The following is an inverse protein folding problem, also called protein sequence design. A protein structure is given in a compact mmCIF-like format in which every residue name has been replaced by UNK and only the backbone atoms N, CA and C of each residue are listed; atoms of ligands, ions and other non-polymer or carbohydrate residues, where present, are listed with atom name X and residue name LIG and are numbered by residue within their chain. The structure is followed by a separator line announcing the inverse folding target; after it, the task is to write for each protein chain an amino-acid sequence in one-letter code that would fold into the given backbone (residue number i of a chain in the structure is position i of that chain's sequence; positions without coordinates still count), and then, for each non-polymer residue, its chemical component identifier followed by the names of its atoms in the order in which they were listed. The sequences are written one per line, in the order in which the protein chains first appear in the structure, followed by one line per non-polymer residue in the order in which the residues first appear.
data_IF_798433915873
#
_entry.id   IF_798433915873
#
_cell.length_a   1.000
_cell.length_b   1.000
_cell.length_c   1.000
_cell.angle_alpha   90.00
_cell.angle_beta   90.00
_cell.angle_gamma   90.00
#
_symmetry.space_group_name_H-M   'P 1'
#
loop_
_entity.id
_entity.type
_entity.pdbx_description
1 polymer ?
#
# COMPACT_ATOMS: atom_id res chain seq x y z
N UNK A 1 15.34 -21.23 31.69
CA UNK A 1 15.38 -21.79 30.70
C UNK A 1 14.05 -22.11 30.02
N UNK A 2 13.48 -21.15 29.10
CA UNK A 2 12.12 -21.71 28.60
C UNK A 2 12.07 -21.85 26.74
N UNK A 3 11.82 -22.77 27.01
CA UNK A 3 11.81 -23.68 25.79
C UNK A 3 10.70 -22.92 24.43
N UNK A 4 10.90 -21.77 24.45
CA UNK A 4 10.15 -20.78 23.66
C UNK A 4 11.29 -20.46 22.99
N UNK A 5 11.38 -20.85 21.17
CA UNK A 5 11.90 -20.23 20.18
C UNK A 5 13.02 -21.37 19.43
N UNK A 6 12.59 -21.73 18.39
CA UNK A 6 12.99 -22.14 17.27
C UNK A 6 13.38 -21.00 16.71
N UNK A 7 13.88 -19.54 17.16
CA UNK A 7 14.74 -18.52 16.89
C UNK A 7 16.37 -19.14 17.41
N UNK A 8 16.87 -19.37 15.98
CA UNK A 8 18.35 -19.91 16.96
C UNK A 8 19.12 -19.06 16.45
N UNK A 9 19.11 -17.42 16.50
CA UNK A 9 19.59 -15.93 16.31
C UNK A 9 19.82 -16.00 18.06
N UNK A 10 18.48 -15.88 18.72
CA UNK A 10 18.46 -15.33 20.31
C UNK A 10 19.54 -16.21 20.80
N UNK A 11 19.89 -16.79 21.11
CA UNK A 11 19.98 -17.70 21.86
C UNK A 11 21.00 -18.64 21.41
N UNK A 12 22.07 -18.15 20.63
CA UNK A 12 23.51 -19.06 20.28
C UNK A 12 24.19 -18.34 21.48
N UNK A 13 24.60 -19.81 22.11
CA UNK A 13 25.58 -19.81 22.91
C UNK A 13 27.02 -18.75 23.42
N UNK A 14 27.47 -18.47 22.03
CA UNK A 14 28.87 -17.75 22.15
C UNK A 14 28.87 -16.58 20.86
N UNK A 15 27.72 -16.00 20.57
CA UNK A 15 27.18 -14.78 19.90
C UNK A 15 26.12 -13.82 21.21
N UNK A 16 26.51 -13.03 21.47
CA UNK A 16 25.75 -12.27 22.43
C UNK A 16 25.14 -11.15 21.43
N UNK A 17 23.87 -11.17 21.01
CA UNK A 17 23.51 -10.60 19.61
C UNK A 17 23.25 -9.05 20.32
N UNK A 18 23.28 -7.97 19.32
CA UNK A 18 23.17 -6.37 19.33
C UNK A 18 22.06 -6.44 20.36
N UNK A 19 22.45 -5.80 21.09
CA UNK A 19 21.00 -4.72 22.01
C UNK A 19 20.17 -4.51 21.50
N UNK A 20 18.76 -4.91 22.04
CA UNK A 20 17.03 -4.23 21.25
C UNK A 20 17.18 -3.28 21.90
N UNK A 21 18.00 -2.30 21.46
CA UNK A 21 17.57 -1.15 21.62
C UNK A 21 17.50 0.22 20.18
N UNK A 22 16.37 0.61 20.58
CA UNK A 22 16.35 1.69 19.34
C UNK A 22 17.65 2.59 18.86
N UNK A 23 18.08 2.37 17.31
CA UNK A 23 18.76 3.29 17.35
C UNK A 23 17.98 4.64 17.04
N UNK A 24 18.60 6.17 17.41
CA UNK A 24 18.25 7.43 17.26
C UNK A 24 17.78 7.69 15.72
N UNK A 25 17.09 8.52 15.81
CA UNK A 25 16.64 9.24 14.36
C UNK A 25 17.46 10.25 14.18
N UNK A 26 18.47 10.31 13.17
CA UNK A 26 19.02 11.23 13.19
C UNK A 26 18.37 12.76 11.77
N UNK A 27 17.86 12.41 11.04
CA UNK A 27 16.88 12.87 9.85
C UNK A 27 15.94 13.52 10.37
N UNK A 28 15.35 13.33 11.29
CA UNK A 28 13.93 13.63 11.26
C UNK A 28 13.67 13.65 13.41
N UNK A 29 14.36 14.40 13.65
CA UNK A 29 15.00 14.68 15.10
C UNK A 29 13.58 14.61 15.64
N UNK A 30 12.37 15.89 15.16
CA UNK A 30 11.26 16.53 15.79
C UNK A 30 10.13 15.89 15.21
N UNK A 31 10.12 15.13 14.51
CA UNK A 31 8.98 14.56 13.92
C UNK A 31 8.03 13.59 14.57
N UNK A 32 6.70 14.13 14.72
CA UNK A 32 5.73 13.77 15.61
C UNK A 32 5.31 12.07 15.40
N UNK A 33 5.98 11.61 14.78
CA UNK A 33 5.81 10.11 13.95
C UNK A 33 6.56 9.13 15.10
N UNK A 34 7.61 9.94 15.70
CA UNK A 34 8.21 9.08 16.80
C UNK A 34 7.62 8.66 18.20
N UNK A 35 6.47 10.26 18.06
CA UNK A 35 5.76 10.09 19.57
C UNK A 35 4.15 9.42 18.92
N UNK A 36 4.11 8.75 17.40
CA UNK A 36 2.65 8.39 17.15
C UNK A 36 2.36 6.94 17.92
N UNK A 37 1.31 6.65 18.36
CA UNK A 37 0.99 5.32 18.91
C UNK A 37 1.45 4.33 17.58
N UNK A 38 1.78 3.17 17.59
CA UNK A 38 2.02 1.86 16.91
C UNK A 38 1.05 0.90 17.30
N UNK A 39 0.08 0.28 16.42
CA UNK A 39 -0.61 -0.95 17.10
C UNK A 39 -0.09 -1.82 16.02
N UNK A 40 0.40 -2.84 16.65
CA UNK A 40 0.58 -4.31 15.98
C UNK A 40 -0.66 -5.33 15.96
N UNK A 41 -0.87 -5.96 14.98
CA UNK A 41 -1.66 -7.44 14.88
C UNK A 41 -0.77 -8.10 15.29
N UNK A 42 -1.19 -9.30 16.13
CA UNK A 42 -0.31 -10.66 15.97
C UNK A 42 -0.91 -11.33 14.54
N UNK A 43 -2.43 -11.21 15.12
CA UNK A 43 -3.13 -12.38 14.17
C UNK A 43 -3.18 -13.69 15.07
N UNK A 44 -3.88 -14.69 14.18
CA UNK A 44 -4.09 -16.05 15.09
C UNK A 44 -2.29 -16.86 14.60
N UNK A 45 -1.64 -16.38 13.08
CA UNK A 45 -0.23 -17.25 13.07
C UNK A 45 1.22 -16.50 13.52
N UNK A 46 1.44 -16.32 14.82
CA UNK A 46 2.49 -16.17 15.25
C UNK A 46 4.18 -16.45 15.06
N UNK A 47 3.90 -16.94 14.17
CA UNK A 47 5.62 -17.74 13.67
C UNK A 47 6.30 -16.41 13.14
N UNK A 48 5.68 -15.31 12.66
CA UNK A 48 6.23 -14.31 12.01
C UNK A 48 6.46 -13.15 12.84
N UNK A 49 5.47 -13.01 13.69
CA UNK A 49 5.93 -11.73 14.66
C UNK A 49 7.44 -11.49 15.28
N UNK A 50 8.17 -12.32 15.88
CA UNK A 50 9.42 -11.94 16.34
C UNK A 50 9.66 -11.10 15.23
N UNK A 51 10.24 -11.44 14.19
CA UNK A 51 10.82 -10.63 12.56
C UNK A 51 10.05 -9.13 12.16
N UNK A 52 8.61 -9.25 12.97
CA UNK A 52 8.01 -8.09 12.65
C UNK A 52 8.79 -7.47 13.97
N UNK A 53 8.46 -7.83 14.93
CA UNK A 53 8.96 -7.06 15.97
C UNK A 53 10.34 -6.27 15.67
N UNK A 54 11.35 -7.46 15.69
CA UNK A 54 12.64 -6.86 15.45
C UNK A 54 12.99 -5.93 14.34
N UNK A 55 12.14 -5.81 13.23
CA UNK A 55 11.95 -4.78 11.93
C UNK A 55 12.10 -3.92 12.39
N UNK A 56 10.59 -3.18 13.41
CA UNK A 56 9.86 -2.49 13.86
C UNK A 56 10.84 -1.59 15.07
N UNK A 57 11.79 -2.66 16.37
CA UNK A 57 12.64 -2.01 17.22
C UNK A 57 13.60 -1.53 16.24
N UNK A 58 14.46 -2.00 14.71
CA UNK A 58 15.32 -1.52 14.39
C UNK A 58 15.09 -0.27 13.97
N UNK A 59 13.84 0.48 13.36
CA UNK A 59 13.57 1.73 12.68
C UNK A 59 14.29 2.52 13.85
N UNK A 60 14.77 3.61 13.20
CA UNK A 60 15.49 4.98 13.92
C UNK A 60 14.54 5.83 13.85
N UNK A 61 14.61 5.85 15.60
CA UNK A 61 13.68 7.16 16.49
C UNK A 61 12.30 6.44 16.85
N UNK A 62 12.38 5.00 16.65
CA UNK A 62 11.23 4.36 17.15
C UNK A 62 11.19 4.89 19.03
N UNK A 63 10.07 4.65 20.04
CA UNK A 63 10.05 4.63 21.38
C UNK A 63 9.27 3.37 21.46
N UNK A 64 9.95 2.42 22.01
CA UNK A 64 9.08 0.73 22.70
C UNK A 64 8.13 1.10 23.36
N UNK A 65 8.12 2.60 23.71
CA UNK A 65 6.83 2.30 24.91
C UNK A 65 5.41 3.20 24.36
N UNK A 66 5.19 3.69 23.22
CA UNK A 66 4.20 3.78 22.26
C UNK A 66 3.86 2.63 20.97
N UNK A 67 4.61 1.46 21.29
CA UNK A 67 3.90 0.07 20.54
C UNK A 67 3.00 -0.42 21.37
N UNK A 68 2.32 -0.97 21.32
CA UNK A 68 0.91 -1.89 21.45
C UNK A 68 1.09 -2.95 20.82
N UNK A 69 1.26 -4.38 20.81
CA UNK A 69 0.97 -5.52 20.33
C UNK A 69 -0.70 -6.33 20.83
N UNK A 70 -1.23 -5.84 19.87
CA UNK A 70 -2.31 -7.30 19.94
C UNK A 70 -2.26 -8.09 19.84
N UNK A 71 -2.45 -9.36 21.06
CA UNK A 71 -3.21 -10.55 20.72
C UNK A 71 -3.87 -11.27 21.37
N UNK A 72 -3.85 -12.68 20.42
CA UNK A 72 -4.96 -13.70 21.15
C UNK A 72 -5.10 -14.18 22.07
N UNK A 73 -6.22 -14.66 22.88
CA UNK A 73 -5.88 -15.09 23.69
C UNK A 73 -5.36 -16.50 24.03
N UNK A 74 -5.38 -17.20 22.66
CA UNK A 74 -4.52 -18.59 22.63
C UNK A 74 -3.31 -18.64 22.50
N UNK A 75 -2.36 -16.97 22.33
CA UNK A 75 -0.93 -16.94 22.36
C UNK A 75 -0.81 -16.21 23.61
N UNK A 76 -0.74 -16.23 24.80
CA UNK A 76 -0.26 -15.81 25.68
C UNK A 76 1.21 -15.59 25.74
N UNK A 77 2.34 -16.51 25.37
CA UNK A 77 3.32 -16.12 25.06
C UNK A 77 4.22 -15.26 24.04
N UNK A 78 3.01 -13.76 23.63
CA UNK A 78 3.48 -12.87 22.76
C UNK A 78 3.59 -11.95 24.20
N UNK A 79 3.34 -12.01 24.77
CA UNK A 79 3.57 -11.38 26.62
C UNK A 79 5.03 -11.33 26.88
N UNK A 80 5.35 -12.26 26.41
CA UNK A 80 7.09 -12.77 26.95
C UNK A 80 7.92 -12.11 25.73
N UNK A 81 6.98 -12.00 24.47
CA UNK A 81 8.15 -11.81 23.08
C UNK A 81 8.08 -10.11 23.61
N UNK A 82 7.02 -9.90 23.91
CA UNK A 82 6.90 -8.10 23.97
C UNK A 82 7.98 -7.66 25.22
N UNK A 83 7.84 -7.97 26.51
CA UNK A 83 8.42 -8.08 27.34
C UNK A 83 10.06 -7.57 26.94
N UNK A 84 10.27 -8.43 26.12
CA UNK A 84 11.62 -8.72 25.66
C UNK A 84 11.95 -7.37 24.58
N UNK A 85 11.45 -6.69 23.65
CA UNK A 85 11.31 -5.60 22.58
C UNK A 85 11.26 -4.04 23.73
N UNK A 86 10.57 -4.65 24.94
CA UNK A 86 9.47 -3.38 25.52
C UNK A 86 8.49 -2.59 24.93
N UNK A 87 8.16 -3.22 24.27
CA UNK A 87 6.60 -3.21 23.46
C UNK A 87 5.42 -3.76 24.52
N UNK A 88 4.47 -2.84 24.47
CA UNK A 88 3.23 -3.22 25.36
C UNK A 88 2.40 -4.44 24.71
N UNK A 89 1.82 -5.42 25.64
CA UNK A 89 0.90 -6.73 24.97
C UNK A 89 -0.40 -6.26 25.64
N UNK A 90 -1.23 -6.77 24.32
CA UNK A 90 -2.85 -5.92 25.34
C UNK A 90 -3.66 -7.42 24.44
N UNK A 91 -4.35 -8.23 25.57
CA UNK A 91 -4.95 -9.51 24.65
C UNK A 91 -6.29 -8.96 24.43
N UNK A 92 -6.92 -9.44 23.54
CA UNK A 92 -8.36 -8.90 22.30
C UNK A 92 -8.95 -9.73 23.31
N UNK A 93 -10.59 -8.86 23.32
CA UNK A 93 -11.72 -9.67 24.02
C UNK A 93 -11.91 -11.35 23.01
N UNK A 94 -12.26 -12.30 23.71
CA UNK A 94 -12.65 -13.52 23.32
C UNK A 94 -13.99 -13.48 22.68
N UNK A 95 -15.17 -12.15 22.86
CA UNK A 95 -15.84 -12.17 21.62
C UNK A 95 -15.49 -10.94 20.32
N UNK A 96 -14.62 -10.55 20.58
CA UNK A 96 -14.29 -10.25 18.89
C UNK A 96 -13.61 -10.89 18.21
N UNK A 97 -13.05 -12.05 18.60
CA UNK A 97 -12.10 -12.95 17.71
C UNK A 97 -12.79 -13.38 16.63
N UNK A 98 -14.44 -13.92 16.78
CA UNK A 98 -15.03 -14.72 15.58
C UNK A 98 -15.53 -13.51 14.56
N UNK A 99 -14.78 -11.86 14.21
CA UNK A 99 -14.72 -11.47 12.88
C UNK A 99 -13.59 -11.01 13.13
N UNK A 100 -12.77 -10.64 12.05
CA UNK A 100 -11.56 -10.16 12.15
C UNK A 100 -11.40 -8.99 11.86
N UNK A 101 -12.88 -7.94 11.39
CA UNK A 101 -13.01 -6.58 11.65
C UNK A 101 -13.06 -6.29 13.29
N UNK A 102 -13.89 -7.08 13.83
CA UNK A 102 -14.09 -6.95 15.21
C UNK A 102 -12.42 -6.19 15.49
N UNK A 103 -11.96 -7.20 15.36
CA UNK A 103 -10.61 -7.29 16.39
C UNK A 103 -9.44 -5.78 15.95
N UNK A 104 -9.83 -5.10 14.66
CA UNK A 104 -9.32 -3.98 14.27
C UNK A 104 -9.89 -2.96 15.16
N UNK A 105 -11.16 -3.12 15.15
CA UNK A 105 -12.20 -1.91 16.18
C UNK A 105 -12.06 -1.94 17.65
N UNK A 106 -11.97 -3.32 18.53
CA UNK A 106 -10.94 -2.83 19.67
C UNK A 106 -9.67 -2.60 19.50
N UNK A 107 -8.68 -2.85 18.80
CA UNK A 107 -7.38 -2.66 18.70
C UNK A 107 -7.18 -0.79 18.88
N UNK A 108 -8.17 -0.45 17.51
CA UNK A 108 -8.40 1.32 17.91
C UNK A 108 -9.04 1.45 18.75
N UNK A 109 -10.32 1.64 19.44
CA UNK A 109 -10.52 1.93 20.72
C UNK A 109 -9.61 2.06 21.73
N UNK A 110 -8.87 1.04 22.27
CA UNK A 110 -7.51 0.53 23.18
C UNK A 110 -6.85 1.75 23.12
N UNK A 111 -6.08 1.63 21.86
CA UNK A 111 -4.91 2.51 21.55
C UNK A 111 -5.84 3.81 21.73
N UNK A 112 -6.81 4.35 21.57
CA UNK A 112 -7.08 5.77 21.43
C UNK A 112 -7.70 6.13 22.87
N UNK A 113 -8.11 5.10 23.85
CA UNK A 113 -7.87 5.15 25.18
C UNK A 113 -6.56 5.81 25.94
N UNK A 114 -5.80 4.53 25.65
CA UNK A 114 -4.52 4.60 26.50
C UNK A 114 -3.70 5.90 25.64
N UNK A 115 -3.70 6.36 24.71
CA UNK A 115 -3.12 7.56 24.11
C UNK A 115 -4.02 8.89 23.58
N UNK A 116 -4.87 9.12 24.60
CA UNK A 116 -5.86 10.27 24.79
C UNK A 116 -4.91 11.15 23.88
N UNK A 117 -4.18 11.64 23.77
CA UNK A 117 -3.91 12.98 23.40
C UNK A 117 -2.97 12.85 21.70
N UNK A 118 -3.15 11.25 21.81
CA UNK A 118 -2.72 10.59 20.12
C UNK A 118 -4.00 11.44 19.02
N UNK A 119 -3.14 11.87 18.10
CA UNK A 119 -3.89 12.35 16.75
C UNK A 119 -3.64 11.59 15.42
N UNK A 120 -3.01 10.48 15.68
CA UNK A 120 -2.85 9.38 14.67
C UNK A 120 -2.00 8.56 14.73
N UNK A 121 -2.55 7.27 14.31
CA UNK A 121 -2.42 5.97 14.56
C UNK A 121 -1.18 5.34 13.15
N UNK A 122 -0.05 4.65 13.89
CA UNK A 122 0.65 3.69 12.31
C UNK A 122 -0.59 2.30 12.81
N UNK A 123 -0.79 1.79 11.80
CA UNK A 123 -1.47 0.44 12.36
C UNK A 123 0.10 -0.91 11.37
N UNK A 124 -0.23 -1.83 12.21
CA UNK A 124 1.47 -2.84 11.18
C UNK A 124 0.13 -3.92 11.16
N UNK A 125 -0.03 -4.69 10.27
CA UNK A 125 -0.80 -6.19 10.53
C UNK A 125 0.23 -7.50 10.45
N UNK A 126 -0.36 -8.56 10.68
CA UNK A 126 -0.05 -10.07 10.92
C UNK A 126 0.47 -10.54 9.49
N UNK A 127 2.16 -11.27 9.91
CA UNK A 127 3.17 -10.83 8.85
C UNK A 127 3.80 -10.23 7.99
N UNK A 128 3.84 -8.83 8.87
CA UNK A 128 4.43 -7.87 7.81
C UNK A 128 6.03 -7.61 8.48
N UNK A 129 6.95 -7.00 7.50
CA UNK A 129 8.19 -6.51 7.72
C UNK A 129 8.54 -5.35 7.21
N UNK A 130 9.14 -4.59 7.77
CA UNK A 130 9.38 -3.38 7.60
C UNK A 130 10.67 -2.99 7.22
N UNK A 131 10.56 -2.02 5.84
CA UNK A 131 11.95 -1.38 5.21
C UNK A 131 12.31 -1.10 6.16
N UNK A 132 14.25 -0.50 5.97
CA UNK A 132 14.85 -0.16 6.85
C UNK A 132 13.98 1.61 7.29
N UNK A 133 13.66 2.33 6.40
CA UNK A 133 13.02 3.48 6.09
C UNK A 133 11.73 3.54 6.69
N UNK A 134 11.17 2.42 7.29
CA UNK A 134 9.42 2.54 7.05
C UNK A 134 8.91 4.28 8.06
N UNK A 135 9.18 4.39 9.45
CA UNK A 135 9.34 5.50 10.14
C UNK A 135 9.69 6.70 9.31
N UNK A 136 10.66 6.65 8.92
CA UNK A 136 11.35 8.06 7.91
C UNK A 136 10.38 8.13 6.87
N UNK A 137 10.02 7.34 5.87
CA UNK A 137 8.88 7.74 4.75
C UNK A 137 7.44 8.02 5.58
N UNK A 138 7.20 7.61 6.50
CA UNK A 138 5.74 8.13 7.15
C UNK A 138 6.40 9.65 8.24
N UNK A 139 7.66 9.66 8.53
CA UNK A 139 7.90 10.99 9.10
C UNK A 139 7.41 11.96 8.44
N UNK A 140 8.22 12.30 6.66
CA UNK A 140 8.09 13.23 5.15
C UNK A 140 6.68 13.27 5.14
N UNK A 141 5.44 12.59 5.11
CA UNK A 141 3.94 12.82 4.66
C UNK A 141 3.40 12.95 5.56
N UNK A 142 3.84 12.28 7.47
CA UNK A 142 2.76 12.83 8.27
C UNK A 142 2.43 14.32 8.00
N UNK A 143 2.92 15.56 8.13
CA UNK A 143 2.75 16.96 7.86
C UNK A 143 2.03 17.00 6.64
N UNK A 144 1.81 15.82 5.83
CA UNK A 144 0.90 16.52 5.01
C UNK A 144 -0.54 15.96 4.74
N UNK A 145 -0.23 14.90 5.94
CA UNK A 145 -1.81 14.49 6.33
C UNK A 145 -2.50 15.11 7.62
N UNK A 146 -1.73 15.81 7.96
CA UNK A 146 -2.18 17.30 9.09
C UNK A 146 -2.91 17.92 8.29
N UNK A 147 -2.19 18.62 7.21
CA UNK A 147 -2.25 19.51 6.42
C UNK A 147 -3.74 19.66 5.17
N UNK A 148 -3.92 18.36 4.67
CA UNK A 148 -4.88 18.25 3.65
C UNK A 148 -5.93 17.31 3.58
N UNK A 149 -6.98 17.76 4.53
CA UNK A 149 -8.33 17.17 4.98
C UNK A 149 -8.38 15.86 4.06
N UNK A 150 -8.17 15.82 2.57
CA UNK A 150 -8.93 15.11 1.48
C UNK A 150 -7.77 13.88 1.41
N UNK A 151 -6.93 13.96 2.77
CA UNK A 151 -6.23 12.14 2.38
C UNK A 151 -6.53 11.81 3.71
N UNK A 152 -6.91 10.75 3.58
CA UNK A 152 -7.35 9.96 4.49
C UNK A 152 -6.67 9.47 5.40
N UNK A 153 -5.23 8.82 4.52
CA UNK A 153 -4.06 7.86 5.26
C UNK A 153 -2.85 7.56 4.40
N UNK A 154 -2.03 7.12 4.99
CA UNK A 154 -0.73 6.85 4.58
C UNK A 154 -0.17 5.66 4.11
N UNK A 155 0.03 5.14 3.34
CA UNK A 155 -0.07 3.72 3.26
C UNK A 155 1.68 3.27 2.98
N UNK A 156 1.55 2.36 3.62
CA UNK A 156 3.22 1.75 3.40
C UNK A 156 3.39 0.35 1.80
N UNK A 157 2.35 0.42 1.77
CA UNK A 157 2.05 -1.07 0.47
C UNK A 157 1.37 -0.15 -1.11
N UNK A 158 2.31 -0.58 -2.19
CA UNK A 158 1.72 -0.13 -3.34
C UNK A 158 0.22 -1.58 -3.49
N UNK A 159 -0.22 -1.55 -3.68
CA UNK A 159 -1.13 -2.80 -4.33
C UNK A 159 -0.59 -3.33 -5.46
N UNK A 160 -0.17 -2.61 -6.86
CA UNK A 160 0.31 -2.36 -8.03
C UNK A 160 2.36 -2.50 -7.91
N UNK A 161 2.96 -2.76 -6.53
CA UNK A 161 4.22 -2.77 -6.46
C UNK A 161 4.66 -3.71 -6.73
N UNK A 162 4.58 -4.57 -8.15
CA UNK A 162 5.18 -5.87 -8.89
C UNK A 162 6.54 -5.25 -9.56
N UNK A 163 7.37 -6.33 -9.57
CA UNK A 163 9.02 -6.35 -10.66
C UNK A 163 8.28 -5.46 -11.64
N UNK A 164 8.94 -4.93 -12.25
CA UNK A 164 8.95 -3.95 -13.79
C UNK A 164 7.65 -3.25 -13.76
N UNK A 165 6.64 -2.73 -12.77
CA UNK A 165 5.86 -1.88 -13.25
C UNK A 165 6.00 -1.08 -11.63
N UNK A 166 7.17 -0.96 -11.00
CA UNK A 166 7.51 -0.32 -9.92
C UNK A 166 9.10 -0.20 -9.40
N UNK A 167 9.08 0.61 -8.46
CA UNK A 167 10.59 0.80 -7.80
C UNK A 167 11.66 1.97 -8.07
N UNK A 168 10.14 2.96 -8.23
CA UNK A 168 10.98 4.47 -7.87
C UNK A 168 10.75 5.13 -6.53
N UNK A 169 11.78 4.52 -5.53
CA UNK A 169 12.00 4.72 -4.40
C UNK A 169 11.15 5.89 -3.44
N UNK A 170 11.51 7.10 -4.18
CA UNK A 170 11.60 8.70 -3.75
C UNK A 170 9.75 8.86 -4.43
N UNK A 171 8.88 8.05 -4.71
CA UNK A 171 7.75 8.52 -5.63
C UNK A 171 6.44 8.26 -4.51
N UNK A 172 5.78 8.95 -4.69
CA UNK A 172 4.30 8.52 -4.18
C UNK A 172 3.51 9.22 -4.94
N UNK A 173 1.97 8.45 -4.98
CA UNK A 173 1.02 8.43 -5.71
C UNK A 173 0.08 9.01 -4.59
N UNK A 174 -1.17 9.74 -4.82
CA UNK A 174 -2.50 9.60 -4.68
C UNK A 174 -3.64 8.58 -5.00
N UNK A 175 -3.90 7.17 -4.45
CA UNK A 175 -5.02 6.41 -4.75
C UNK A 175 -5.97 6.80 -3.83
N UNK A 176 -7.51 6.18 -4.47
CA UNK A 176 -8.45 5.99 -3.66
C UNK A 176 -9.05 4.57 -2.70
N UNK A 177 -7.72 3.44 -2.51
CA UNK A 177 -7.72 2.92 -2.00
C UNK A 177 -6.99 2.41 -0.82
N UNK A 178 -7.34 1.86 0.03
CA UNK A 178 -6.02 1.77 1.33
C UNK A 178 -6.18 -0.19 1.47
N UNK A 179 -5.44 -0.52 1.14
CA UNK A 179 -5.86 -2.58 1.33
C UNK A 179 -5.48 -3.06 2.64
N UNK A 180 -3.94 -1.74 3.30
CA UNK A 180 -3.46 -2.37 5.02
C UNK A 180 -2.26 -2.60 4.62
N UNK A 181 -2.03 -3.80 5.71
CA UNK A 181 -0.78 -4.17 6.07
C UNK A 181 0.42 -3.56 6.81
N UNK A 182 0.65 -2.27 6.33
CA UNK A 182 0.95 -1.08 7.15
C UNK A 182 0.59 0.28 7.06
N UNK A 183 0.01 1.29 7.95
CA UNK A 183 -0.56 2.49 7.12
C UNK A 183 -0.43 3.16 8.32
N UNK A 184 -0.49 4.51 8.52
CA UNK A 184 -0.66 5.41 9.09
C UNK A 184 -2.24 6.11 9.21
N UNK A 185 -3.18 6.94 9.66
CA UNK A 185 -4.45 7.00 9.99
C UNK A 185 -4.22 8.23 11.32
N UNK A 186 -5.42 9.40 11.10
CA UNK A 186 -5.81 9.82 11.90
C UNK A 186 -6.70 9.32 13.18
N UNK A 187 -6.79 9.61 13.93
CA UNK A 187 -7.81 9.45 14.92
C UNK A 187 -9.43 9.30 14.29
N UNK A 188 -10.22 8.58 15.21
CA UNK A 188 -11.28 8.61 14.41
C UNK A 188 -11.32 7.57 13.33
N UNK A 189 -10.59 6.81 13.10
CA UNK A 189 -10.28 6.10 11.48
C UNK A 189 -11.76 5.38 11.61
N UNK A 190 -12.42 4.69 10.73
CA UNK A 190 -13.68 4.40 10.16
C UNK A 190 -13.47 2.61 10.11
N UNK A 191 -12.62 1.88 11.45
CA UNK A 191 -11.73 0.79 11.38
C UNK A 191 -12.76 -0.42 10.60
N UNK A 192 -13.93 -0.22 11.50
CA UNK A 192 -14.96 -1.42 11.31
C UNK A 192 -15.23 -1.13 9.55
N UNK A 193 -15.71 -0.26 8.74
CA UNK A 193 -16.50 -0.27 8.15
C UNK A 193 -15.31 0.14 6.77
N UNK A 194 -13.88 0.65 7.18
CA UNK A 194 -12.19 0.16 6.22
C UNK A 194 -12.70 -1.74 6.24
N UNK A 195 -12.41 -2.19 7.44
CA UNK A 195 -12.10 -3.43 7.13
C UNK A 195 -12.52 -4.16 6.48
N UNK A 196 -14.42 -3.80 6.66
CA UNK A 196 -15.04 -4.97 5.87
C UNK A 196 -14.97 -4.34 4.33
N UNK A 197 -14.55 -3.69 3.88
CA UNK A 197 -14.90 -2.72 2.61
C UNK A 197 -13.52 -2.66 1.81
N UNK A 198 -12.39 -2.78 2.46
CA UNK A 198 -10.99 -2.77 1.37
C UNK A 198 -10.45 -3.48 0.89
N UNK A 199 -11.20 -4.68 0.09
CA UNK A 199 -11.66 -5.67 -0.92
C UNK A 199 -12.27 -5.33 -1.69
N UNK A 200 -13.22 -4.13 -1.74
CA UNK A 200 -14.23 -4.40 -2.34
C UNK A 200 -14.38 -3.12 -3.70
N UNK A 201 -13.75 -2.58 -3.08
CA UNK A 201 -12.72 -1.41 -4.09
C UNK A 201 -13.86 -0.87 -5.39
N UNK A 202 -15.14 0.08 -4.95
CA UNK A 202 -15.89 0.54 -5.82
C UNK A 202 -15.57 1.67 -6.17
N UNK A 203 -16.18 2.40 -7.43
CA UNK A 203 -16.07 3.88 -7.79
C UNK A 203 -16.43 4.75 -6.58
N UNK A 204 -17.33 3.87 -5.48
CA UNK A 204 -18.08 5.50 -4.76
C UNK A 204 -17.26 5.32 -3.78
N UNK A 205 -15.97 6.15 -3.49
CA UNK A 205 -15.27 6.32 -2.24
C UNK A 205 -14.58 5.49 -1.68
N UNK A 206 -13.48 5.96 -1.47
CA UNK A 206 -12.21 5.39 0.04
C UNK A 206 -13.01 4.98 1.01
N UNK A 207 -13.47 3.33 1.47
CA UNK A 207 -13.57 3.27 2.71
C UNK A 207 -13.05 3.58 3.83
N UNK A 208 -11.59 4.11 3.31
CA UNK A 208 -11.24 4.87 4.32
C UNK A 208 -11.36 6.56 4.64
N UNK A 209 -12.36 6.79 3.89
CA UNK A 209 -12.91 8.28 3.88
C UNK A 209 -12.12 9.65 3.04
N UNK A 210 -11.26 8.81 2.36
CA UNK A 210 -10.35 9.97 2.04
C UNK A 210 -9.57 9.01 1.09
N UNK A 211 -8.66 10.03 0.07
CA UNK A 211 -7.08 9.58 -1.17
C UNK A 211 -6.21 9.19 0.11
N UNK A 212 -5.89 7.58 -0.39
CA UNK A 212 -4.64 7.16 0.06
C UNK A 212 -3.51 7.53 -0.42
N UNK A 213 -2.67 7.86 0.55
CA UNK A 213 -0.56 8.53 -0.29
C UNK A 213 -0.23 6.83 -0.15
N UNK A 214 0.65 6.77 -1.17
CA UNK A 214 1.06 4.87 -1.10
C UNK A 214 1.99 4.98 -2.36
N UNK A 215 3.37 4.15 -1.81
CA UNK A 215 4.59 4.47 -2.47
C UNK A 215 5.02 4.08 -3.57
N UNK A 216 5.58 4.32 -4.62
CA UNK A 216 5.66 3.69 -6.11
C UNK A 216 6.37 2.05 -5.86
N UNK A 217 7.40 2.26 -4.77
CA UNK A 217 8.18 1.16 -4.04
C UNK A 217 7.74 0.82 -2.90
N UNK A 218 7.30 -0.52 -2.22
CA UNK A 218 6.56 -0.70 -1.12
C UNK A 218 7.69 -0.16 0.10
N UNK A 219 7.47 0.01 0.92
CA UNK A 219 7.67 -0.08 2.56
C UNK A 219 8.02 -1.20 3.58
N UNK A 220 6.93 -2.14 2.69
CA UNK A 220 7.01 -3.30 3.95
C UNK A 220 6.82 -4.61 2.75
N UNK A 221 6.90 -5.70 3.22
CA UNK A 221 7.02 -6.94 2.91
C UNK A 221 5.54 -7.53 3.65
N UNK A 222 4.73 -8.29 2.91
CA UNK A 222 3.90 -9.58 3.30
C UNK A 222 4.76 -10.52 3.19
N UNK A 223 5.08 -11.49 3.94
CA UNK A 223 4.83 -12.69 4.17
C UNK A 223 4.35 -13.65 3.45
N UNK A 224 4.30 -14.92 2.61
CA UNK A 224 3.30 -15.21 1.91
C UNK A 224 2.91 -16.92 2.23
N UNK A 225 3.15 -16.87 3.77
CA UNK A 225 3.23 -18.81 4.11
C UNK A 225 1.98 -18.48 5.42
N UNK A 226 1.05 -16.82 5.09
CA UNK A 226 0.44 -16.57 6.09
C UNK A 226 -0.98 -17.22 5.72
N UNK A 227 -1.66 -17.61 6.78
CA UNK A 227 -3.12 -18.65 6.18
C UNK A 227 -4.09 -17.24 5.85
N UNK A 228 -4.84 -17.36 4.97
CA UNK A 228 -6.01 -16.29 4.26
C UNK A 228 -6.87 -16.67 5.02
N UNK A 229 -7.61 -16.16 6.22
CA UNK A 229 -8.92 -15.76 6.99
C UNK A 229 -9.75 -14.86 5.80
N UNK A 230 -10.38 -15.99 5.75
CA UNK A 230 -12.02 -15.56 4.61
C UNK A 230 -11.72 -15.76 3.20
N UNK A 231 -12.30 -16.34 2.30
CA UNK A 231 -12.89 -17.00 1.34
C UNK A 231 -12.38 -15.84 0.48
N UNK A 232 -12.82 -14.44 0.05
CA UNK A 232 -13.10 -13.13 -0.51
C UNK A 232 -11.71 -12.39 -0.07
N UNK A 233 -11.35 -12.75 0.85
CA UNK A 233 -9.78 -11.78 1.53
C UNK A 233 -8.78 -12.65 0.84
N UNK A 234 -8.80 -14.23 0.64
CA UNK A 234 -7.97 -14.94 -0.07
C UNK A 234 -7.97 -14.76 -1.47
N UNK A 235 -8.77 -14.95 -2.07
CA UNK A 235 -8.79 -14.52 -3.57
C UNK A 235 -8.00 -13.33 -4.24
N UNK A 236 -8.47 -12.13 -3.55
CA UNK A 236 -7.75 -11.09 -3.22
C UNK A 236 -6.13 -11.19 -3.22
N UNK A 237 -5.79 -11.71 -1.86
CA UNK A 237 -4.86 -11.87 -1.75
C UNK A 237 -3.56 -12.74 -1.99
N UNK A 238 -3.82 -13.75 -2.49
CA UNK A 238 -3.17 -14.82 -3.67
C UNK A 238 -3.15 -14.03 -4.84
N UNK A 239 -3.81 -13.24 -5.38
CA UNK A 239 -4.19 -12.06 -6.51
C UNK A 239 -2.52 -11.28 -6.20
N UNK A 240 -3.03 -10.28 -4.93
CA UNK A 240 -2.04 -9.28 -4.86
C UNK A 240 -0.39 -10.10 -4.77
N UNK A 241 -0.28 -11.62 -4.25
CA UNK A 241 1.22 -12.35 -3.99
C UNK A 241 1.43 -12.93 -4.87
N UNK A 242 0.83 -13.11 -6.05
CA UNK A 242 0.73 -13.76 -7.33
C UNK A 242 2.54 -13.62 -8.10
N UNK A 243 3.20 -12.51 -7.96
CA UNK A 243 4.05 -11.99 -9.02
C UNK A 243 4.75 -11.22 -7.22
N UNK A 244 6.50 -11.54 -8.24
CA UNK A 244 7.07 -10.93 -7.79
C UNK A 244 7.19 -9.28 -7.18
N UNK A 245 7.67 -8.91 -5.88
CA UNK A 245 7.07 -7.76 -5.67
C UNK A 245 8.33 -6.74 -4.97
N UNK A 246 8.02 -5.62 -5.49
CA UNK A 246 9.72 -4.32 -4.81
C UNK A 246 9.17 -4.19 -3.86
N UNK A 247 10.04 -4.06 -2.91
CA UNK A 247 10.34 -3.30 -1.41
C UNK A 247 11.69 -2.46 -1.48
N UNK A 248 11.74 -1.25 -1.00
CA UNK A 248 12.39 -0.14 -1.23
C UNK A 248 13.85 -0.46 0.29
N UNK A 249 14.58 -1.32 -0.29
CA UNK A 249 15.53 -1.76 0.99
C UNK A 249 17.45 -0.27 1.70
N UNK A 250 16.82 0.83 1.03
CA UNK A 250 17.31 1.79 1.42
C UNK A 250 16.90 2.86 2.72
N UNK A 251 18.41 2.77 3.15
CA UNK A 251 18.13 3.90 4.14
C UNK A 251 17.56 5.36 3.81
N UNK A 252 16.92 5.81 4.57
CA UNK A 252 16.75 7.13 4.62
C UNK A 252 16.59 8.04 3.04
N UNK A 253 15.96 7.39 2.74
CA UNK A 253 14.98 8.44 1.12
C UNK A 253 14.57 9.29 1.37
N UNK A 254 14.79 10.22 0.87
CA UNK A 254 13.96 11.46 0.45
C UNK A 254 13.39 11.59 -0.62
N UNK A 255 12.13 11.57 -0.13
CA UNK A 255 10.79 12.07 -1.20
C UNK A 255 10.49 13.16 -1.89
N UNK A 256 9.94 12.70 -3.64
CA UNK A 256 10.28 13.56 -4.16
C UNK A 256 8.97 14.55 -4.12
N UNK A 257 9.42 15.55 -4.54
CA UNK A 257 7.67 16.37 -4.55
C UNK A 257 6.63 15.90 -3.50
N UNK A 258 6.64 15.98 -2.46
CA UNK A 258 5.89 15.97 -1.37
C UNK A 258 4.98 16.87 -1.89
N UNK A 259 5.41 18.22 -1.45
CA UNK A 259 4.39 19.33 -1.46
C UNK A 259 3.22 19.30 -2.66
N UNK A 260 3.12 18.68 -3.87
CA UNK A 260 2.82 18.48 -5.20
C UNK A 260 1.59 17.34 -4.65
N UNK A 261 1.78 16.82 -3.38
CA UNK A 261 0.96 16.04 -3.49
C UNK A 261 -0.35 16.00 -2.64
N UNK A 262 -0.59 17.43 -2.47
CA UNK A 262 -1.64 18.09 -2.11
C UNK A 262 -2.76 18.41 -2.95
N UNK A 263 -3.86 18.16 -2.70
CA UNK A 263 -5.27 17.60 -3.91
C UNK A 263 -5.16 18.62 -4.92
N UNK A 264 -4.83 19.55 -4.77
CA UNK A 264 -5.11 20.85 -5.80
C UNK A 264 -4.00 20.87 -6.59
N UNK A 265 -2.48 20.81 -6.28
CA UNK A 265 -1.21 20.53 -6.93
C UNK A 265 -1.42 19.53 -7.22
N UNK A 266 -1.82 18.40 -6.94
CA UNK A 266 -1.79 17.11 -7.30
C UNK A 266 -2.47 17.09 -8.94
N UNK A 267 -3.71 17.12 -9.03
CA UNK A 267 -3.97 17.87 -10.08
C UNK A 267 -3.74 18.75 -11.06
N UNK A 268 -2.88 19.73 -10.79
CA UNK A 268 -1.86 20.38 -11.35
C UNK A 268 -0.95 19.90 -12.13
N UNK A 269 -0.12 19.08 -10.97
CA UNK A 269 0.95 18.42 -11.40
C UNK A 269 0.12 17.05 -12.44
N UNK A 270 -1.23 16.15 -12.61
CA UNK A 270 -1.55 15.58 -13.34
C UNK A 270 -1.98 16.16 -14.86
N UNK A 271 -2.34 17.35 -14.83
CA UNK A 271 -2.69 18.29 -15.62
C UNK A 271 -1.49 18.04 -16.56
N UNK A 272 -0.65 19.00 -16.03
CA UNK A 272 0.81 19.17 -16.52
C UNK A 272 1.54 18.01 -17.58
N UNK A 273 1.46 16.49 -16.32
CA UNK A 273 1.91 15.61 -16.89
C UNK A 273 1.25 14.99 -18.19
N UNK A 274 -0.27 15.06 -17.99
CA UNK A 274 -1.48 14.26 -18.89
C UNK A 274 -1.09 15.40 -20.52
N UNK A 275 -1.10 16.79 -20.27
CA UNK A 275 -1.11 17.53 -21.35
C UNK A 275 0.14 17.40 -22.29
N UNK A 276 1.57 16.76 -21.67
CA UNK A 276 2.48 16.81 -22.40
C UNK A 276 2.94 15.28 -23.05
N UNK A 277 2.07 14.40 -21.90
CA UNK A 277 1.91 12.97 -22.33
C UNK A 277 1.97 12.00 -23.66
N UNK A 278 2.49 11.17 -23.97
CA UNK A 278 2.80 10.69 -25.53
C UNK A 278 1.85 9.59 -25.43
N UNK A 279 0.47 10.25 -26.25
CA UNK A 279 -0.64 9.11 -26.32
C UNK A 279 0.27 7.62 -27.18
N UNK A 280 -0.60 6.60 -25.96
CA UNK A 280 0.08 5.34 -26.70
C UNK A 280 -1.24 4.70 -27.22
N UNK A 281 -1.61 4.40 -28.81
CA UNK A 281 -2.45 3.75 -29.18
C UNK A 281 -2.15 2.50 -29.34
N UNK A 282 -2.87 1.63 -28.25
CA UNK A 282 -3.06 0.06 -28.62
C UNK A 282 -4.31 -0.29 -28.69
N UNK A 283 -4.44 -1.13 -29.64
CA UNK A 283 -5.38 -2.28 -30.45
C UNK A 283 -6.03 -3.22 -29.94
N UNK A 284 -7.42 -4.25 -29.99
CA UNK A 284 -7.22 -5.19 -29.29
C UNK A 284 -6.42 -6.61 -29.44
N UNK A 285 -5.61 -6.85 -30.80
CA UNK A 285 -4.88 -7.67 -30.90
C UNK A 285 -3.70 -7.79 -29.86
N UNK A 286 -3.55 -6.69 -29.60
CA UNK A 286 -1.70 -6.37 -28.59
C UNK A 286 -2.73 -7.20 -27.14
N UNK A 287 -3.94 -6.77 -27.05
CA UNK A 287 -4.58 -7.22 -25.58
C UNK A 287 -4.90 -9.08 -25.74
N UNK A 288 -5.02 -9.07 -26.77
CA UNK A 288 -5.69 -10.88 -27.00
C UNK A 288 -4.53 -12.04 -26.84
N UNK A 289 -3.02 -11.16 -27.62
CA UNK A 289 -1.42 -11.83 -27.54
C UNK A 289 -0.31 -11.46 -26.50
N UNK A 290 -1.14 -10.50 -25.96
CA UNK A 290 -0.17 -10.01 -24.73
C UNK A 290 0.16 -10.94 -23.64
N UNK A 291 -0.94 -12.05 -23.19
CA UNK A 291 -0.53 -13.35 -22.16
C UNK A 291 -0.09 -14.27 -23.14
N UNK A 292 0.13 -14.73 -24.49
CA UNK A 292 0.77 -15.71 -25.02
C UNK A 292 2.33 -16.06 -25.22
N UNK A 293 2.12 -14.51 -25.82
CA UNK A 293 3.53 -14.35 -27.35
C UNK A 293 4.14 -13.31 -26.89
N UNK A 294 3.55 -12.06 -26.72
CA UNK A 294 4.51 -11.23 -27.08
C UNK A 294 4.70 -9.75 -25.37
N UNK A 295 5.56 -8.95 -25.30
CA UNK A 295 5.71 -7.97 -24.66
C UNK A 295 4.82 -7.06 -25.43
N UNK A 296 3.76 -5.99 -24.80
CA UNK A 296 3.31 -5.20 -24.94
C UNK A 296 4.50 -4.39 -26.27
N UNK A 297 3.98 -3.91 -27.04
CA UNK A 297 4.50 -3.08 -28.28
C UNK A 297 5.10 -1.94 -27.56
N UNK A 298 6.49 -1.43 -27.55
CA UNK A 298 6.94 -0.13 -26.40
C UNK A 298 6.01 0.82 -27.45
N UNK A 299 5.81 1.94 -26.63
CA UNK A 299 5.64 3.35 -26.83
C UNK A 299 6.67 3.93 -28.28
N UNK A 300 5.87 4.90 -28.82
CA UNK A 300 6.19 5.56 -30.08
C UNK A 300 7.25 6.14 -29.76
N UNK A 301 8.45 5.86 -30.44
CA UNK A 301 9.87 6.54 -30.64
C UNK A 301 9.75 7.71 -30.77
N UNK A 302 9.54 8.71 -29.67
CA UNK A 302 9.60 10.12 -30.19
C UNK A 302 10.75 10.75 -29.94
N UNK A 303 10.93 11.32 -30.52
CA UNK A 303 12.87 11.24 -30.55
C UNK A 303 13.41 12.64 -29.43
N UNK A 304 12.61 12.27 -28.54
CA UNK A 304 13.27 13.97 -27.41
C UNK A 304 13.70 12.36 -26.14
N UNK A 305 14.34 12.60 -25.31
CA UNK A 305 14.96 11.86 -24.11
C UNK A 305 13.94 12.28 -22.97
N UNK A 306 12.94 13.60 -23.24
CA UNK A 306 12.63 14.29 -22.09
C UNK A 306 11.30 13.56 -21.99
N UNK A 307 10.98 12.59 -22.75
CA UNK A 307 9.01 11.82 -22.93
C UNK A 307 9.12 11.00 -21.46
N UNK A 308 9.04 10.97 -20.62
CA UNK A 308 8.58 10.26 -19.30
C UNK A 308 7.20 9.67 -19.39
N UNK A 309 6.39 10.64 -19.55
CA UNK A 309 4.55 10.36 -19.76
C UNK A 309 4.00 9.88 -20.71
N UNK A 310 3.16 8.52 -20.53
CA UNK A 310 2.47 7.93 -21.59
C UNK A 310 1.45 7.36 -21.29
N UNK A 311 0.28 7.99 -21.98
CA UNK A 311 -1.09 8.14 -21.69
C UNK A 311 -2.17 7.14 -22.73
N UNK A 312 -3.19 5.94 -22.32
CA UNK A 312 -3.41 5.50 -22.97
C UNK A 312 -4.86 5.69 -22.61
N UNK A 313 -5.70 5.70 -23.42
CA UNK A 313 -7.09 5.52 -23.19
C UNK A 313 -8.11 4.62 -23.84
N UNK A 314 -9.36 4.12 -22.93
CA UNK A 314 -9.89 2.95 -23.10
C UNK A 314 -11.54 3.47 -23.06
N UNK A 315 -12.14 3.01 -23.87
CA UNK A 315 -13.88 3.16 -23.74
C UNK A 315 -14.55 2.30 -22.75
N UNK A 316 -15.43 2.48 -21.83
CA UNK A 316 -16.10 2.21 -20.91
C UNK A 316 -17.83 2.02 -20.80
N UNK A 317 -18.53 1.30 -21.13
CA UNK A 317 -19.65 1.28 -21.04
C UNK A 317 -20.47 1.95 -20.29
N UNK A 318 -19.95 1.81 -19.29
CA UNK A 318 -20.69 2.48 -17.76
C UNK A 318 -19.61 2.71 -16.95
N UNK A 319 -19.72 3.89 -15.58
CA UNK A 319 -18.63 4.07 -14.97
C UNK A 319 -17.96 3.12 -13.88
N UNK A 320 -18.91 1.34 -13.99
CA UNK A 320 -18.61 0.70 -12.93
C UNK A 320 -18.13 -0.68 -14.24
N UNK A 321 -17.84 -0.33 -15.78
CA UNK A 321 -17.07 -0.88 -17.04
C UNK A 321 -15.52 -1.34 -16.51
N UNK A 322 -15.27 -2.18 -15.92
CA UNK A 322 -13.51 -2.35 -15.82
C UNK A 322 -13.34 -3.35 -16.92
N UNK A 323 -13.72 -4.10 -17.69
CA UNK A 323 -13.45 -4.81 -19.00
C UNK A 323 -11.96 -4.75 -19.64
N UNK A 324 -11.51 -3.32 -20.41
CA UNK A 324 -10.44 -3.24 -20.57
C UNK A 324 -9.35 -2.69 -19.85
N UNK A 325 -9.77 -2.22 -18.43
CA UNK A 325 -8.94 -1.79 -17.64
C UNK A 325 -8.15 -2.91 -17.17
N UNK A 326 -9.14 -4.21 -16.80
CA UNK A 326 -8.79 -5.54 -16.30
C UNK A 326 -7.70 -6.08 -17.33
N UNK A 327 -7.71 -5.95 -18.50
CA UNK A 327 -7.35 -6.40 -19.74
C UNK A 327 -5.85 -5.91 -19.96
N UNK A 328 -6.14 -4.21 -19.77
CA UNK A 328 -4.75 -3.60 -19.33
C UNK A 328 -3.76 -3.74 -18.63
N UNK A 329 -4.31 -4.44 -17.41
CA UNK A 329 -3.90 -4.69 -15.90
C UNK A 329 -2.91 -5.98 -16.11
N UNK A 330 -3.67 -6.74 -16.64
CA UNK A 330 -3.08 -8.52 -17.01
C UNK A 330 -2.17 -8.04 -17.59
N UNK A 331 -1.68 -7.34 -18.75
CA UNK A 331 -1.07 -7.32 -19.79
C UNK A 331 0.00 -6.36 -19.54
N UNK A 332 0.11 -5.72 -18.43
CA UNK A 332 1.20 -4.76 -17.86
C UNK A 332 1.79 -5.64 -16.36
N UNK A 333 0.90 -6.66 -16.15
CA UNK A 333 1.55 -7.27 -14.88
C UNK A 333 0.74 -6.53 -13.38
N UNK A 334 0.48 -6.09 -13.32
CA UNK A 334 -0.70 -4.91 -12.51
C UNK A 334 -1.74 -5.94 -11.46
N UNK A 335 -2.17 -5.69 -10.56
CA UNK A 335 -3.48 -5.88 -10.20
C UNK A 335 -4.60 -6.27 -10.94
N UNK A 336 -4.87 -8.02 -10.98
CA UNK A 336 -6.24 -8.13 -12.14
C UNK A 336 -7.06 -9.21 -11.16
N UNK A 337 -8.23 -9.12 -11.32
CA UNK A 337 -8.95 -10.26 -10.71
C UNK A 337 -10.60 -10.25 -11.53
N UNK A 338 -10.78 -11.32 -11.74
CA UNK A 338 -12.12 -11.48 -12.41
C UNK A 338 -13.41 -11.04 -11.94
N UNK A 339 -13.64 -11.32 -10.50
CA UNK A 339 -14.28 -10.58 -9.53
C UNK A 339 -14.20 -8.96 -9.12
N UNK A 340 -13.04 -8.79 -8.81
CA UNK A 340 -12.62 -7.40 -8.28
C UNK A 340 -11.90 -6.49 -9.20
N UNK A 341 -12.32 -4.67 -8.48
CA UNK A 341 -11.66 -4.28 -9.52
C UNK A 341 -9.84 -4.04 -9.51
N UNK A 342 -9.68 -3.57 -10.26
CA UNK A 342 -8.52 -3.17 -10.52
C UNK A 342 -8.12 -1.97 -9.17
N UNK A 343 -6.40 -2.35 -8.72
CA UNK A 343 -6.22 -1.59 -7.50
C UNK A 343 -5.13 0.10 -7.74
N UNK A 344 -5.11 0.99 -6.89
CA UNK A 344 -4.42 1.76 -7.61
C UNK A 344 -5.04 2.96 -7.99
N UNK A 345 -6.36 3.22 -8.43
CA UNK A 345 -7.00 4.38 -9.18
C UNK A 345 -6.94 5.17 -8.53
N UNK A 346 -7.17 6.17 -9.13
CA UNK A 346 -7.49 7.45 -9.14
C UNK A 346 -8.44 8.47 -9.63
N UNK A 347 -9.40 8.77 -9.72
CA UNK A 347 -10.42 9.27 -10.35
C UNK A 347 -10.56 8.71 -11.64
N UNK A 348 -10.93 6.96 -11.20
CA UNK A 348 -10.62 6.54 -13.07
C UNK A 348 -9.89 6.65 -13.64
N UNK A 349 -8.20 6.67 -12.97
CA UNK A 349 -6.98 6.58 -13.87
C UNK A 349 -6.17 5.74 -12.77
N UNK A 350 -5.63 4.74 -13.36
CA UNK A 350 -4.72 4.55 -13.01
C UNK A 350 -3.25 4.61 -13.43
N UNK A 351 -1.96 5.14 -12.56
CA UNK A 351 -0.71 5.24 -12.77
C UNK A 351 -0.01 4.51 -12.48
N UNK A 352 1.38 4.20 -13.00
CA UNK A 352 2.21 3.18 -12.89
C UNK A 352 3.43 3.50 -13.62
N UNK A 353 4.68 3.19 -12.88
CA UNK A 353 6.18 3.44 -13.22
C UNK A 353 5.82 2.20 -14.63
N UNK A 354 6.95 1.79 -15.51
CA UNK A 354 6.93 0.91 -16.37
C UNK A 354 8.32 1.39 -17.19
N UNK A 355 9.09 0.00 -17.46
CA UNK A 355 10.94 0.52 -17.65
C UNK A 355 11.03 2.05 -17.27
N UNK A 356 11.53 2.98 -18.26
CA UNK A 356 11.64 4.79 -17.86
C UNK A 356 10.48 5.39 -18.37
N UNK A 357 9.28 4.83 -17.95
CA UNK A 357 7.80 5.79 -18.29
C UNK A 357 6.92 5.67 -17.00
N UNK A 358 6.34 6.92 -17.26
CA UNK A 358 5.33 6.89 -16.50
C UNK A 358 4.07 6.82 -17.18
N UNK A 359 3.04 5.26 -16.72
CA UNK A 359 2.20 5.43 -17.36
C UNK A 359 0.77 5.48 -16.82
N UNK A 360 -0.09 5.81 -17.76
CA UNK A 360 -1.48 6.23 -17.50
C UNK A 360 -1.99 5.78 -17.98
N UNK A 361 -3.38 4.67 -17.13
CA UNK A 361 -4.44 4.25 -18.39
C UNK A 361 -5.56 4.44 -17.56
N UNK A 362 -6.37 5.53 -18.38
CA UNK A 362 -7.34 6.74 -18.42
C UNK A 362 -8.74 5.96 -19.03
N UNK A 363 -9.41 6.18 -18.20
CA UNK A 363 -11.09 5.23 -18.53
C UNK A 363 -11.83 6.35 -19.10
N UNK A 364 -12.99 5.99 -20.43
CA UNK A 364 -14.01 7.13 -20.63
C UNK A 364 -14.61 8.27 -19.66
N UNK A 365 -15.07 7.49 -18.55
CA UNK A 365 -15.54 8.17 -17.74
C UNK A 365 -14.60 9.12 -16.44
N UNK A 366 -13.25 8.90 -16.42
CA UNK A 366 -12.42 9.31 -15.94
C UNK A 366 -12.35 11.04 -16.39
N UNK A 367 -12.50 12.36 -15.26
CA UNK A 367 -12.02 13.87 -15.90
C UNK A 367 -10.71 13.71 -16.82
N UNK A 368 -9.96 12.93 -16.51
CA UNK A 368 -8.37 13.05 -17.77
C UNK A 368 -8.94 12.34 -18.79
N UNK A 369 -9.85 12.05 -19.12
CA UNK A 369 -10.52 11.18 -20.82
C UNK A 369 -10.26 13.01 -21.54
N UNK A 370 -10.59 13.75 -20.91
CA UNK A 370 -10.40 14.98 -22.01
C UNK A 370 -9.10 15.51 -22.34
N UNK A 371 -8.00 14.95 -22.25
CA UNK A 371 -6.69 15.30 -22.40
C UNK A 371 -6.44 14.23 -23.64
N UNK A 372 -7.57 13.31 -24.11
CA UNK A 372 -7.45 12.13 -25.39
C UNK A 372 -7.38 12.89 -26.59
N UNK A 373 -6.39 12.67 -27.32
CA UNK A 373 -6.54 13.55 -28.76
C UNK A 373 -7.44 13.19 -29.42
N UNK A 374 -8.15 13.80 -30.36
CA UNK A 374 -9.54 13.69 -31.51
C UNK A 374 -9.00 12.62 -31.84
N UNK A 375 -7.98 12.63 -32.75
CA UNK A 375 -7.35 11.56 -33.76
C UNK A 375 -7.34 10.33 -33.21
N UNK A 376 -7.05 9.71 -31.94
CA UNK A 376 -7.09 8.47 -31.34
C UNK A 376 -8.08 7.82 -31.32
N UNK A 377 -8.12 6.83 -31.49
CA UNK A 377 -9.49 5.99 -30.99
C UNK A 377 -8.94 5.27 -29.73
N UNK A 378 -10.05 5.48 -28.73
CA UNK A 378 -9.57 4.45 -27.24
C UNK A 378 -9.55 3.40 -27.74
N UNK A 379 -8.99 2.33 -26.81
CA UNK A 379 -8.88 0.79 -26.25
C UNK A 379 -10.35 0.25 -26.65
N UNK A 380 -10.92 -0.43 -26.88
CA UNK A 380 -12.69 -1.17 -26.85
C UNK A 380 -12.22 -2.68 -26.87
N UNK A 381 -12.79 -2.95 -26.27
CA UNK A 381 -12.76 -5.10 -26.31
C UNK A 381 -14.17 -5.53 -27.15
N UNK A 382 -14.96 -4.64 -27.20
CA UNK A 382 -16.04 -4.87 -28.12
C UNK A 382 -15.60 -5.14 -29.61
N UNK A 383 -16.39 -5.73 -30.19
CA UNK A 383 -16.62 -6.13 -31.79
C UNK A 383 -17.08 -5.15 -32.01
N UNK A 384 -16.64 -4.25 -32.99
CA UNK A 384 -16.92 -3.07 -33.93
C UNK A 384 -17.83 -4.16 -34.35
N UNK A 385 -19.55 -3.80 -33.80
CA UNK A 385 -20.75 -4.18 -34.36
C UNK A 385 -20.87 -3.81 -36.20
N UNK A 386 -19.72 -4.10 -37.14
CA UNK A 386 -20.11 -4.24 -38.40
C UNK A 386 -21.33 -4.23 -38.77
N UNK A 387 -22.05 -3.23 -38.88
CA UNK A 387 -23.22 -2.56 -39.64
C UNK A 387 -23.18 -3.03 -41.29
#
# INVERSE_FOLDING_TARGET
CIHVLHSRLLVAGDLIDNPLVPNPSIKFTNSKIFTTPVIVMSGEVIHHLPLTLETLIMQPGIDPRHVLVFHVPEHPEVRDLCELFGFTAEQMDNSNLAKSCDQFTEAFDTAERQFPDAVHFVVIEEGVILAPDFLAYLAQLLPLLDLDSTISSISAWNDNGFEGVSGKSRRVYRVESLTGLAFLVRRGFPAQGWCERRFEQRPEGSPSGGDSLSPDASRVVRLSDMPLEVEASSEVFESLMARGRVTDMELGVTLEDIDKLERSRYERLLHDLLSTSLTWALNREYLATCNVRTRLPRPPASATAERHAVSLYFDQNSPDDIESLRSLCSCFGLFHHPKFYPRGLYRGMLRFTWEEYDVFLIGRYSPYYKFKPKNINPLSLETAVSG
#
